data_IF_879839940756
#
_entry.id   IF_879839940756
#
_cell.length_a   1.000
_cell.length_b   1.000
_cell.length_c   1.000
_cell.angle_alpha   90.00
_cell.angle_beta   90.00
_cell.angle_gamma   90.00
#
_symmetry.space_group_name_H-M   'P 1'
#
loop_
_entity.id
_entity.type
_entity.pdbx_description
1 polymer ?
#
# COMPACT_ATOMS: atom_id res chain seq x y z
N UNK A 1 -29.75 -7.11 -3.14
CA UNK A 1 -28.93 -6.89 -2.09
C UNK A 1 -27.54 -7.67 -2.82
N UNK A 2 -26.75 -6.07 -2.93
CA UNK A 2 -25.04 -6.56 -3.30
C UNK A 2 -24.37 -7.05 -2.30
N UNK A 3 -23.89 -7.89 -2.08
CA UNK A 3 -23.56 -8.53 -0.75
C UNK A 3 -22.35 -7.66 -0.11
N UNK A 4 -21.94 -6.78 0.62
CA UNK A 4 -20.73 -5.89 1.08
C UNK A 4 -19.88 -6.77 1.43
N UNK A 5 -19.02 -7.35 0.56
CA UNK A 5 -17.54 -7.60 0.79
C UNK A 5 -17.12 -6.94 1.69
N UNK A 6 -16.91 -7.28 3.10
CA UNK A 6 -16.20 -6.21 3.64
C UNK A 6 -15.19 -6.83 3.46
N UNK A 7 -13.80 -5.35 3.35
CA UNK A 7 -12.50 -5.57 2.59
C UNK A 7 -11.94 -5.79 3.94
N UNK A 8 -11.59 -6.11 5.09
CA UNK A 8 -11.56 -6.30 6.11
C UNK A 8 -11.30 -7.99 5.81
N UNK A 9 -12.16 -8.55 5.81
CA UNK A 9 -12.16 -9.69 5.58
C UNK A 9 -11.14 -10.98 4.76
N UNK A 10 -10.90 -9.77 3.48
CA UNK A 10 -10.38 -10.56 2.11
C UNK A 10 -8.76 -10.18 2.20
N UNK A 11 -8.56 -9.29 3.25
CA UNK A 11 -7.05 -8.57 3.02
C UNK A 11 -6.65 -8.89 4.51
N UNK A 12 -6.08 -10.22 4.95
CA UNK A 12 -5.28 -11.13 5.85
C UNK A 12 -3.82 -10.26 5.84
N UNK A 13 -3.34 -10.68 7.26
CA UNK A 13 -1.99 -10.53 6.67
C UNK A 13 -1.05 -11.33 6.46
N UNK A 14 -1.64 -12.75 5.87
CA UNK A 14 -0.59 -13.63 4.92
C UNK A 14 -0.88 -12.98 3.64
N UNK A 15 -1.78 -12.63 3.49
CA UNK A 15 -2.29 -12.01 1.80
C UNK A 15 -1.15 -11.16 1.70
N UNK A 16 -1.59 -9.75 2.57
CA UNK A 16 -0.53 -8.46 2.77
C UNK A 16 1.06 -9.10 2.81
N UNK A 17 1.67 -9.89 3.43
CA UNK A 17 3.03 -10.05 2.75
C UNK A 17 2.98 -10.77 1.70
N UNK A 18 2.31 -11.49 0.91
CA UNK A 18 1.93 -12.46 -0.14
C UNK A 18 2.30 -11.60 -1.21
N UNK A 19 1.43 -10.41 -1.17
CA UNK A 19 1.51 -9.01 -2.23
C UNK A 19 2.42 -8.61 -2.45
N UNK A 20 3.05 -8.32 -0.76
CA UNK A 20 4.03 -7.34 -0.79
C UNK A 20 5.34 -7.93 -1.07
N UNK A 21 5.70 -9.47 -0.93
CA UNK A 21 6.74 -10.03 -0.95
C UNK A 21 6.98 -10.82 -2.53
N UNK A 22 6.07 -10.97 -3.21
CA UNK A 22 5.49 -10.76 -4.99
C UNK A 22 6.42 -9.83 -5.22
N UNK A 23 6.35 -7.89 -4.94
CA UNK A 23 7.36 -7.16 -5.25
C UNK A 23 8.90 -6.53 -4.39
N UNK A 24 8.89 -7.15 -3.91
CA UNK A 24 9.91 -6.84 -2.63
C UNK A 24 10.15 -8.02 -1.52
N UNK A 25 10.82 -9.24 -2.54
CA UNK A 25 11.01 -10.64 -1.80
C UNK A 25 11.98 -10.13 -0.59
N UNK A 26 12.79 -9.45 -0.38
CA UNK A 26 13.79 -9.10 0.83
C UNK A 26 12.64 -8.70 2.21
N UNK A 27 11.46 -8.25 1.78
CA UNK A 27 10.79 -7.54 2.91
C UNK A 27 10.35 -8.22 4.53
N UNK A 28 10.47 -7.56 4.88
CA UNK A 28 10.58 -8.37 6.50
C UNK A 28 9.87 -6.81 7.76
N UNK A 29 10.06 -7.61 8.41
CA UNK A 29 9.67 -6.32 9.74
C UNK A 29 8.12 -5.92 9.58
N UNK A 30 6.87 -6.41 9.01
CA UNK A 30 5.68 -6.02 8.86
C UNK A 30 5.34 -5.55 10.03
N UNK A 31 4.54 -4.38 10.12
CA UNK A 31 3.55 -3.85 11.05
C UNK A 31 2.50 -3.30 10.41
N UNK A 32 1.49 -3.68 11.14
CA UNK A 32 0.08 -3.12 10.55
C UNK A 32 0.06 -1.72 11.48
N UNK A 33 -0.21 -0.56 10.23
CA UNK A 33 -0.58 0.76 11.03
C UNK A 33 -1.72 1.07 11.50
N UNK A 34 -2.47 0.52 10.69
CA UNK A 34 -4.26 1.27 10.05
C UNK A 34 -4.86 0.20 9.55
N UNK A 35 -6.34 0.32 9.66
CA UNK A 35 -7.20 -0.54 8.99
C UNK A 35 -8.53 -0.22 9.03
N UNK A 36 -8.73 1.02 7.76
CA UNK A 36 -10.35 1.30 7.64
C UNK A 36 -11.06 0.12 7.55
N UNK A 37 -11.99 0.37 6.76
CA UNK A 37 -13.04 -0.28 5.93
C UNK A 37 -13.25 -0.28 4.64
N UNK A 38 -12.30 0.32 4.05
CA UNK A 38 -12.03 -0.04 2.54
C UNK A 38 -10.82 0.28 2.28
N UNK A 39 -9.52 0.44 3.39
CA UNK A 39 -8.23 0.37 3.37
C UNK A 39 -7.47 -0.35 4.22
N UNK A 40 -6.18 -0.35 3.93
CA UNK A 40 -5.47 -1.71 5.17
C UNK A 40 -3.84 -0.58 4.97
N UNK A 41 -3.35 -0.22 5.91
CA UNK A 41 -2.00 0.14 6.30
C UNK A 41 -0.95 -0.59 6.84
N UNK A 42 -0.21 -0.64 6.10
CA UNK A 42 1.26 -1.68 6.93
C UNK A 42 2.49 -1.11 6.49
N UNK A 43 3.30 -1.24 7.21
CA UNK A 43 4.92 -0.75 7.06
C UNK A 43 5.47 -1.76 7.33
N UNK A 44 6.73 -2.14 6.22
CA UNK A 44 7.52 -3.26 6.12
C UNK A 44 9.01 -2.34 5.96
N UNK A 45 9.74 -3.33 6.22
CA UNK A 45 10.99 -2.98 5.89
C UNK A 45 12.02 -3.71 4.77
N UNK A 46 13.17 -3.74 4.09
CA UNK A 46 13.81 -4.05 3.31
C UNK A 46 15.26 -3.70 3.68
N UNK A 47 15.94 -4.19 3.12
CA UNK A 47 17.73 -4.63 3.36
C UNK A 47 17.97 -2.72 3.65
N UNK A 48 17.60 -2.00 2.88
CA UNK A 48 17.94 -0.68 2.16
C UNK A 48 16.81 0.28 3.01
N UNK A 49 15.51 -0.10 3.10
CA UNK A 49 14.85 1.44 3.35
C UNK A 49 13.25 0.70 3.97
N UNK A 50 13.10 1.43 5.17
CA UNK A 50 11.44 1.24 5.70
C UNK A 50 9.99 2.02 4.59
N UNK A 51 9.39 1.27 4.22
CA UNK A 51 8.22 1.56 3.36
C UNK A 51 6.87 1.53 4.07
N UNK A 52 5.98 2.24 3.47
CA UNK A 52 4.84 1.92 3.69
C UNK A 52 3.69 1.76 2.54
N UNK A 53 2.85 0.67 2.68
CA UNK A 53 1.84 -0.24 1.83
C UNK A 53 0.82 0.42 2.13
N UNK A 54 -0.05 1.16 1.15
CA UNK A 54 -1.49 1.22 1.37
C UNK A 54 -2.01 0.38 0.52
N UNK A 55 -3.33 -0.54 0.72
CA UNK A 55 -4.10 -1.70 -0.06
C UNK A 55 -5.60 -0.62 0.19
N UNK A 56 -6.08 -0.65 -1.46
CA UNK A 56 -7.64 -0.68 -1.22
C UNK A 56 -7.97 -1.38 -2.69
N UNK A 57 -9.17 -1.29 -2.84
CA UNK A 57 -9.65 -2.10 -3.90
C UNK A 57 -9.32 -1.23 -5.26
N UNK A 58 -9.75 0.14 -5.03
CA UNK A 58 -9.68 1.34 -6.41
C UNK A 58 -8.35 2.40 -5.88
N UNK A 59 -7.95 2.43 -7.08
CA UNK A 59 -6.03 3.26 -7.03
C UNK A 59 -6.52 4.77 -7.42
N UNK A 60 -7.23 5.70 -7.60
CA UNK A 60 -7.20 6.48 -8.28
C UNK A 60 -6.77 7.60 -6.69
N UNK A 61 -6.94 7.70 -5.57
CA UNK A 61 -6.30 7.99 -4.68
C UNK A 61 -4.94 7.80 -4.61
N UNK A 62 -4.06 6.50 -5.12
CA UNK A 62 -2.75 6.36 -5.25
C UNK A 62 -1.92 7.13 -6.68
N UNK A 63 -2.78 7.26 -7.40
CA UNK A 63 -2.21 8.04 -8.89
C UNK A 63 -2.48 9.54 -8.10
N UNK A 64 -3.16 9.84 -7.47
CA UNK A 64 -3.43 11.22 -7.22
C UNK A 64 -2.48 11.51 -6.38
N UNK A 65 -1.92 10.25 -5.34
CA UNK A 65 -0.82 11.02 -4.54
C UNK A 65 0.52 10.91 -5.04
N UNK A 66 0.68 10.12 -6.58
CA UNK A 66 1.63 10.33 -6.79
C UNK A 66 1.94 11.44 -7.72
N UNK A 67 0.82 12.19 -8.30
CA UNK A 67 1.34 12.86 -9.08
C UNK A 67 0.96 14.40 -8.50
N UNK A 68 0.52 14.63 -6.58
CA UNK A 68 0.93 15.26 -5.56
C UNK A 68 2.39 15.37 -5.77
N UNK A 69 3.10 14.19 -5.36
CA UNK A 69 4.56 13.86 -5.40
C UNK A 69 5.27 14.21 -6.45
N UNK A 70 5.22 14.05 -7.18
CA UNK A 70 5.62 14.53 -8.17
C UNK A 70 6.18 16.07 -8.93
N UNK A 71 4.46 17.09 -8.72
CA UNK A 71 4.17 18.03 -8.26
C UNK A 71 5.02 19.36 -7.54
N UNK A 72 4.85 18.57 -6.27
CA UNK A 72 4.88 19.32 -5.26
C UNK A 72 6.70 18.38 -4.45
N UNK A 73 6.65 17.30 -4.52
CA UNK A 73 7.47 16.53 -3.15
C UNK A 73 9.22 16.89 -3.16
N UNK A 74 9.95 18.13 -4.17
CA UNK A 74 10.78 18.36 -4.08
C UNK A 74 10.91 19.64 -3.13
N UNK A 75 9.58 20.15 -2.65
CA UNK A 75 9.07 21.55 -2.13
C UNK A 75 8.35 21.28 -0.50
N UNK A 76 7.94 20.07 -0.60
CA UNK A 76 6.91 20.08 0.64
C UNK A 76 7.76 18.52 0.84
N UNK A 77 7.36 18.22 2.37
CA UNK A 77 7.27 16.72 3.14
C UNK A 77 6.65 15.75 1.92
N UNK A 78 6.32 15.80 1.31
CA UNK A 78 5.26 14.65 1.06
C UNK A 78 6.23 13.27 0.63
N UNK A 79 5.59 11.92 1.41
CA UNK A 79 6.51 10.59 0.98
C UNK A 79 6.43 10.28 -0.51
N UNK A 80 7.34 10.25 -1.02
CA UNK A 80 7.73 9.42 -2.28
C UNK A 80 6.43 8.11 -2.76
N UNK A 81 5.53 8.29 -3.42
CA UNK A 81 5.62 6.82 -3.92
C UNK A 81 6.33 6.17 -5.13
N UNK A 82 6.74 5.24 -4.63
CA UNK A 82 7.91 4.48 -4.97
C UNK A 82 7.12 3.62 -6.62
N UNK A 83 5.97 2.96 -5.98
CA UNK A 83 5.40 1.61 -6.96
C UNK A 83 3.84 1.94 -7.21
N UNK A 84 3.56 1.25 -7.93
CA UNK A 84 1.80 0.89 -7.42
C UNK A 84 1.37 -0.64 -8.38
N UNK A 85 0.72 -1.01 -7.91
CA UNK A 85 0.50 -2.67 -8.22
C UNK A 85 -0.49 -3.06 -8.31
N UNK A 86 -1.23 -3.94 -8.79
CA UNK A 86 -2.57 -4.69 -8.74
C UNK A 86 -2.42 -6.12 -8.69
N UNK A 87 -3.44 -6.74 -7.88
CA UNK A 87 -3.32 -7.91 -7.46
C UNK A 87 -4.69 -8.57 -7.35
N UNK A 88 -6.03 -9.19 -8.12
CA UNK A 88 -6.65 -9.86 -8.42
C UNK A 88 -7.82 -8.91 -7.89
N UNK A 89 -7.77 -7.40 -8.89
CA UNK A 89 -9.24 -6.44 -8.11
C UNK A 89 -8.13 -5.63 -7.04
N UNK A 90 -7.20 -6.00 -6.50
CA UNK A 90 -6.74 -5.16 -5.03
C UNK A 90 -5.49 -4.39 -5.54
N UNK A 91 -5.35 -2.97 -4.83
CA UNK A 91 -3.97 -2.29 -5.34
C UNK A 91 -3.68 -2.35 -4.09
N UNK A 92 -2.20 -2.27 -4.65
CA UNK A 92 -1.10 -1.76 -3.37
C UNK A 92 -0.22 -0.54 -4.28
N UNK A 93 -0.46 0.57 -3.31
CA UNK A 93 0.76 1.84 -3.74
C UNK A 93 1.89 2.06 -2.58
N UNK A 94 3.02 1.65 -2.80
CA UNK A 94 4.10 1.20 -1.79
C UNK A 94 5.13 3.10 -1.65
N UNK A 95 5.09 3.42 -0.55
CA UNK A 95 5.68 4.87 -0.12
C UNK A 95 7.14 4.62 0.65
N UNK A 96 7.76 5.83 0.59
CA UNK A 96 9.14 5.86 1.22
C UNK A 96 7.98 6.36 2.82
N UNK A 97 8.57 5.33 3.90
CA UNK A 97 8.56 5.65 5.03
C UNK A 97 8.73 7.40 5.71
#
# INVERSE_FOLDING_TARGET
MIDMKSFKKDVSDQWVRAIVKGHYPDAEQFKRIDIGELSRVDQFMTKEKAYVAHIREHPESFYTARDVYNRFGARLPIPKVVAIHEHQGTYLMVSEK
#
